data_IF_775643487831
#
_entry.id   IF_775643487831
#
_cell.length_a   1.000
_cell.length_b   1.000
_cell.length_c   1.000
_cell.angle_alpha   90.00
_cell.angle_beta   90.00
_cell.angle_gamma   90.00
#
_symmetry.space_group_name_H-M   'P 1'
#
loop_
_entity.id
_entity.type
_entity.pdbx_description
1 polymer ?
#
# COMPACT_ATOMS: atom_id res chain seq x y z
N UNK A 1 -23.36 -21.33 -15.91
CA UNK A 1 -23.72 -20.16 -15.13
C UNK A 1 -22.39 -19.36 -14.19
N UNK A 2 -21.61 -18.81 -14.83
CA UNK A 2 -20.69 -18.14 -14.13
C UNK A 2 -21.07 -17.82 -13.19
N UNK A 3 -20.81 -17.98 -11.68
CA UNK A 3 -21.76 -17.21 -10.71
C UNK A 3 -21.42 -15.53 -10.40
N UNK A 4 -22.13 -14.68 -10.54
CA UNK A 4 -22.20 -13.50 -10.87
C UNK A 4 -21.25 -12.98 -9.68
N UNK A 5 -21.21 -13.84 -8.49
CA UNK A 5 -20.74 -13.13 -7.47
C UNK A 5 -19.03 -13.62 -7.84
N UNK A 6 -18.83 -14.55 -8.16
CA UNK A 6 -17.12 -14.67 -8.06
C UNK A 6 -16.70 -13.78 -9.76
N UNK A 7 -17.82 -13.31 -10.46
CA UNK A 7 -17.35 -11.94 -11.46
C UNK A 7 -17.40 -10.88 -10.84
N UNK A 8 -18.21 -10.39 -9.88
CA UNK A 8 -18.03 -9.02 -9.07
C UNK A 8 -16.66 -9.18 -8.15
N UNK A 9 -16.52 -10.47 -7.44
CA UNK A 9 -15.38 -10.32 -6.90
C UNK A 9 -13.74 -9.96 -7.36
N UNK A 10 -13.72 -10.78 -8.98
CA UNK A 10 -12.31 -10.88 -9.38
C UNK A 10 -12.43 -9.37 -10.31
N UNK A 11 -13.40 -8.90 -10.69
CA UNK A 11 -13.83 -7.93 -11.20
C UNK A 11 -13.39 -5.85 -10.15
N UNK A 12 -14.24 -6.60 -9.14
CA UNK A 12 -14.01 -5.57 -7.74
C UNK A 12 -12.25 -5.68 -7.53
N UNK A 13 -12.12 -6.76 -7.29
CA UNK A 13 -10.67 -7.11 -6.87
C UNK A 13 -9.28 -6.28 -7.83
N UNK A 14 -9.93 -6.48 -9.15
CA UNK A 14 -8.95 -6.08 -10.14
C UNK A 14 -9.05 -4.22 -10.45
N UNK A 15 -10.55 -3.91 -9.98
CA UNK A 15 -10.50 -2.65 -9.92
C UNK A 15 -9.58 -2.09 -8.64
N UNK A 16 -9.60 -2.50 -7.89
CA UNK A 16 -8.65 -1.86 -6.65
C UNK A 16 -7.38 -2.00 -6.86
N UNK A 17 -6.60 -3.12 -7.41
CA UNK A 17 -5.54 -2.65 -8.09
C UNK A 17 -5.28 -1.73 -8.71
N UNK A 18 -5.81 -1.54 -9.64
CA UNK A 18 -6.01 -0.80 -10.70
C UNK A 18 -6.08 0.56 -10.49
N UNK A 19 -6.98 1.47 -9.67
CA UNK A 19 -7.04 2.25 -8.88
C UNK A 19 -5.82 2.45 -8.36
N UNK A 20 -5.61 1.95 -6.97
CA UNK A 20 -4.12 1.95 -6.46
C UNK A 20 -2.98 1.85 -7.24
N UNK A 21 -2.67 1.22 -8.35
CA UNK A 21 -1.59 1.31 -9.34
C UNK A 21 -1.89 2.65 -10.01
N UNK A 22 -2.78 2.95 -10.70
CA UNK A 22 -3.08 4.36 -11.00
C UNK A 22 -2.12 5.60 -10.25
N UNK A 23 -3.24 5.46 -8.76
CA UNK A 23 -2.27 6.79 -7.63
C UNK A 23 -0.90 6.29 -8.15
N UNK A 24 -0.18 5.10 -8.09
CA UNK A 24 1.34 4.99 -7.76
C UNK A 24 1.95 5.46 -9.33
N UNK A 25 1.15 5.46 -9.94
CA UNK A 25 1.52 6.12 -11.95
C UNK A 25 1.49 7.49 -11.56
N UNK A 26 0.26 8.33 -11.74
CA UNK A 26 0.80 9.58 -11.07
C UNK A 26 1.50 10.46 -9.74
N UNK A 27 1.31 9.78 -9.04
CA UNK A 27 2.62 10.20 -7.97
C UNK A 27 4.01 9.80 -8.40
N UNK A 28 4.17 8.56 -9.48
CA UNK A 28 5.72 8.65 -10.64
C UNK A 28 5.85 9.89 -11.68
N UNK A 29 4.27 9.88 -11.94
CA UNK A 29 4.35 11.00 -13.26
C UNK A 29 4.71 12.68 -12.37
N UNK A 30 4.11 12.89 -11.22
CA UNK A 30 4.32 14.09 -10.47
C UNK A 30 5.84 13.84 -10.17
N UNK A 31 6.71 13.51 -9.21
CA UNK A 31 8.26 13.10 -9.29
C UNK A 31 8.57 13.21 -10.43
N UNK A 32 8.66 12.73 -11.17
CA UNK A 32 9.01 13.16 -12.98
C UNK A 32 9.09 14.52 -12.92
N UNK A 33 7.88 14.77 -13.53
CA UNK A 33 7.58 16.36 -13.54
C UNK A 33 8.31 17.21 -12.22
N UNK A 34 8.44 16.64 -11.03
CA UNK A 34 9.08 17.64 -10.34
C UNK A 34 11.10 17.40 -10.67
N UNK A 35 10.93 16.52 -10.80
CA UNK A 35 12.52 16.40 -11.41
C UNK A 35 13.46 17.02 -12.77
N UNK A 36 12.07 17.25 -13.65
CA UNK A 36 12.36 17.53 -14.66
C UNK A 36 12.24 18.59 -15.35
N UNK A 37 11.05 19.83 -14.33
CA UNK A 37 10.25 20.79 -14.51
C UNK A 37 9.92 21.92 -13.56
N UNK A 38 10.50 21.53 -12.46
CA UNK A 38 10.21 22.47 -11.13
C UNK A 38 11.35 23.54 -11.12
N UNK A 39 11.02 24.63 -11.54
CA UNK A 39 12.00 25.60 -10.73
C UNK A 39 12.49 26.05 -9.50
N UNK A 40 14.00 26.16 -9.40
CA UNK A 40 14.39 26.22 -8.01
C UNK A 40 13.84 26.99 -7.23
N UNK A 41 13.22 28.03 -7.52
CA UNK A 41 12.15 29.24 -6.71
C UNK A 41 11.00 28.44 -5.68
N UNK A 42 10.52 27.34 -6.36
CA UNK A 42 8.78 27.55 -5.98
C UNK A 42 9.11 25.69 -5.30
N UNK A 43 10.42 25.45 -4.32
CA UNK A 43 10.06 24.45 -3.64
C UNK A 43 8.82 23.76 -2.75
N UNK A 44 7.86 23.63 -3.48
CA UNK A 44 6.80 22.99 -2.61
C UNK A 44 6.61 21.81 -2.57
N UNK A 45 5.96 21.56 -1.56
CA UNK A 45 6.37 19.88 -0.91
C UNK A 45 6.35 19.12 -1.60
N UNK A 46 7.54 18.06 -0.97
CA UNK A 46 7.91 16.77 -1.72
C UNK A 46 6.74 15.66 -2.21
N UNK A 47 6.49 15.22 -3.26
CA UNK A 47 6.23 14.19 -3.47
C UNK A 47 5.60 13.07 -2.52
N UNK A 48 4.64 13.16 -1.68
CA UNK A 48 4.61 12.10 -0.68
C UNK A 48 4.26 10.87 -1.52
N UNK A 49 4.59 9.62 -1.52
CA UNK A 49 4.62 8.29 -2.30
C UNK A 49 4.15 7.70 -1.38
N UNK A 50 4.09 7.57 0.31
CA UNK A 50 4.13 6.57 0.96
C UNK A 50 2.64 6.07 1.11
N UNK A 51 1.66 7.05 0.63
CA UNK A 51 0.11 6.45 0.58
C UNK A 51 -0.35 5.72 -0.18
N UNK A 52 -0.07 6.23 -1.41
CA UNK A 52 -0.25 5.19 -2.85
C UNK A 52 0.55 4.48 -3.15
N UNK A 53 1.56 4.44 -2.66
CA UNK A 53 2.75 3.09 -2.62
C UNK A 53 1.98 2.14 -1.35
N UNK A 54 2.20 1.82 -0.13
CA UNK A 54 1.41 1.49 0.82
C UNK A 54 0.12 0.67 0.58
N UNK A 55 -0.77 1.71 -0.03
CA UNK A 55 -2.32 1.45 -1.01
C UNK A 55 -2.55 0.11 -1.89
N UNK A 56 -1.15 0.50 -2.84
CA UNK A 56 -0.97 -0.69 -3.33
C UNK A 56 -0.53 -1.98 -3.18
N UNK A 57 0.46 -1.84 -2.02
CA UNK A 57 1.37 -2.94 -1.21
C UNK A 57 -0.06 -4.09 -1.07
N UNK A 58 -0.98 -3.25 0.01
CA UNK A 58 -2.22 -3.62 0.50
C UNK A 58 -3.02 -4.46 -0.28
N UNK A 59 -3.63 -3.64 -1.93
CA UNK A 59 -4.12 -4.37 -2.74
C UNK A 59 -3.72 -5.81 -3.45
N UNK A 60 -2.66 -5.24 -3.59
CA UNK A 60 -1.55 -6.53 -4.11
C UNK A 60 -1.32 -8.27 -2.88
N UNK A 61 -1.85 -7.43 -2.35
CA UNK A 61 -1.75 -8.61 -1.02
C UNK A 61 -3.20 -9.02 -0.83
N UNK A 62 -4.33 -8.70 -0.51
CA UNK A 62 -5.48 -8.82 -0.88
C UNK A 62 -5.80 -9.79 -2.07
N UNK A 63 -4.90 -9.29 -3.37
CA UNK A 63 -5.58 -9.75 -4.31
C UNK A 63 -4.57 -11.09 -4.68
N UNK A 64 -3.55 -11.85 -4.04
CA UNK A 64 -2.99 -12.22 -4.07
C UNK A 64 -3.84 -13.87 -3.23
N UNK A 65 -5.09 -13.62 -2.92
CA UNK A 65 -5.76 -14.53 -2.20
C UNK A 65 -6.89 -14.87 -3.21
N UNK A 66 -7.22 -13.79 -4.23
CA UNK A 66 -8.83 -13.82 -4.78
C UNK A 66 -8.27 -13.79 -6.53
N UNK A 67 -7.02 -13.46 -7.06
CA UNK A 67 -6.74 -13.11 -8.42
C UNK A 67 -5.86 -14.81 -9.01
N UNK A 68 -6.10 -15.20 -10.03
CA UNK A 68 -5.26 -16.23 -10.47
C UNK A 68 -4.50 -14.99 -11.30
N UNK A 69 -4.07 -14.38 -11.01
CA UNK A 69 -2.84 -14.13 -11.48
C UNK A 69 -1.27 -14.50 -11.48
N UNK A 70 -0.81 -15.61 -12.00
CA UNK A 70 0.24 -15.63 -12.49
C UNK A 70 1.59 -15.07 -13.26
N UNK A 71 2.63 -15.02 -12.39
CA UNK A 71 3.41 -16.23 -11.41
C UNK A 71 3.36 -14.83 -10.39
N UNK A 72 3.20 -13.56 -10.59
CA UNK A 72 3.83 -12.74 -9.31
C UNK A 72 2.46 -13.02 -8.05
N UNK A 73 1.82 -13.04 -8.13
CA UNK A 73 0.97 -13.08 -6.94
C UNK A 73 1.18 -14.44 -5.79
N UNK A 74 1.62 -15.41 -7.18
CA UNK A 74 1.26 -16.95 -6.35
C UNK A 74 2.47 -16.64 -5.37
N UNK A 75 3.70 -16.38 -6.04
CA UNK A 75 4.68 -15.97 -5.27
C UNK A 75 4.32 -14.62 -3.73
N UNK A 76 3.68 -14.34 -3.97
CA UNK A 76 3.41 -13.66 -2.81
C UNK A 76 2.53 -14.44 -2.23
N UNK A 77 1.70 -15.23 -2.03
CA UNK A 77 0.64 -15.93 -1.35
C UNK A 77 2.20 -17.25 -1.24
N UNK A 78 2.47 -17.68 -1.90
CA UNK A 78 3.58 -18.58 -1.47
C UNK A 78 4.76 -17.69 -0.13
N UNK A 79 4.64 -16.79 -0.47
CA UNK A 79 5.41 -16.19 1.03
C UNK A 79 4.87 -16.08 2.16
N UNK A 80 3.35 -15.81 2.20
CA UNK A 80 2.69 -15.62 3.29
C UNK A 80 0.98 -16.47 3.05
N UNK A 81 1.54 -17.70 3.55
CA UNK A 81 0.26 -18.72 3.33
C UNK A 81 -0.90 -18.03 4.30
N UNK A 82 -2.07 -17.71 3.82
CA UNK A 82 -3.49 -17.68 5.19
C UNK A 82 -3.89 -18.98 4.82
N UNK A 83 -4.37 -19.42 5.68
CA UNK A 83 -4.99 -20.28 6.12
C UNK A 83 -6.17 -20.04 5.69
N UNK A 84 -7.07 -21.46 4.97
CA UNK A 84 -8.61 -21.10 4.22
C UNK A 84 -9.57 -20.34 4.67
N UNK A 85 -9.53 -20.34 6.17
CA UNK A 85 -10.81 -20.25 7.53
C UNK A 85 -10.27 -18.25 7.86
N UNK A 86 -9.61 -18.21 7.26
CA UNK A 86 -9.08 -16.54 7.46
C UNK A 86 -8.77 -15.71 6.45
N UNK A 87 -9.02 -16.39 5.33
CA UNK A 87 -8.97 -16.20 3.86
C UNK A 87 -9.80 -14.73 4.08
N UNK A 88 -10.54 -14.74 4.19
CA UNK A 88 -12.37 -13.52 3.83
C UNK A 88 -11.91 -12.31 5.45
N UNK A 89 -11.24 -12.73 6.28
CA UNK A 89 -10.74 -11.68 7.27
C UNK A 89 -9.45 -10.84 6.75
N UNK A 90 -8.96 -12.08 6.47
CA UNK A 90 -7.37 -11.24 5.74
C UNK A 90 -7.63 -9.66 4.47
N UNK A 91 -8.24 -10.88 3.69
CA UNK A 91 -8.87 -9.57 2.65
C UNK A 91 -8.87 -8.60 2.93
N UNK A 92 -10.38 -8.32 3.73
CA UNK A 92 -11.00 -7.79 4.45
C UNK A 92 -10.10 -6.35 5.24
N UNK A 93 -9.15 -6.83 5.64
CA UNK A 93 -8.01 -6.19 6.39
C UNK A 93 -7.28 -5.22 5.52
N UNK A 94 -7.07 -5.80 4.74
CA UNK A 94 -5.94 -5.42 3.46
C UNK A 94 -6.55 -4.63 3.00
N UNK A 95 -8.04 -4.91 2.51
CA UNK A 95 -8.63 -3.44 1.62
C UNK A 95 -8.87 -2.38 2.67
N UNK A 96 -8.97 -2.64 3.86
CA UNK A 96 -8.96 -1.56 4.64
C UNK A 96 -7.91 -0.91 4.93
N UNK A 97 -6.74 -1.77 4.84
CA UNK A 97 -5.44 -1.04 5.30
C UNK A 97 -5.23 -0.54 3.83
N UNK A 98 -5.60 -0.58 2.77
CA UNK A 98 -5.31 0.21 1.59
C UNK A 98 -6.24 1.18 1.36
N UNK A 99 -7.56 1.35 1.91
CA UNK A 99 -8.19 2.90 2.21
C UNK A 99 -7.43 3.73 3.26
N UNK A 100 -7.22 2.93 4.64
CA UNK A 100 -6.79 3.85 5.66
C UNK A 100 -5.15 4.47 5.04
N UNK A 101 -4.26 3.43 3.99
CA UNK A 101 -3.10 4.20 3.99
C UNK A 101 -3.46 5.42 2.73
N UNK A 102 -4.19 5.20 1.82
CA UNK A 102 -4.88 6.14 0.79
C UNK A 102 -5.38 7.26 1.60
N UNK A 103 -6.33 7.35 2.73
CA UNK A 103 -6.76 8.30 3.45
C UNK A 103 -5.65 9.13 4.22
N UNK A 104 -4.63 8.46 4.93
CA UNK A 104 -3.94 8.55 5.95
C UNK A 104 -2.25 8.67 5.42
N UNK A 105 -2.02 8.06 4.46
CA UNK A 105 -0.33 8.04 4.50
C UNK A 105 0.24 9.28 4.29
N UNK A 106 -0.04 9.87 4.08
CA UNK A 106 0.84 11.20 5.07
C UNK A 106 1.00 10.99 6.32
N UNK A 107 -0.22 10.91 7.08
CA UNK A 107 -0.14 11.37 8.43
C UNK A 107 0.64 10.24 9.12
N UNK A 108 0.26 9.13 8.77
CA UNK A 108 0.76 7.75 9.23
C UNK A 108 1.95 7.77 9.33
N UNK A 109 3.16 7.93 7.94
CA UNK A 109 4.59 8.38 8.21
C UNK A 109 4.81 9.37 9.02
N UNK A 110 4.13 10.35 9.37
CA UNK A 110 4.91 11.40 10.44
C UNK A 110 4.09 10.63 11.95
N UNK A 111 3.21 10.29 11.80
CA UNK A 111 2.67 9.53 13.04
C UNK A 111 4.10 8.13 13.45
N UNK A 112 3.99 7.29 12.89
CA UNK A 112 5.05 6.15 12.47
C UNK A 112 6.80 6.62 12.82
N UNK A 113 7.01 7.61 12.13
CA UNK A 113 7.87 8.22 12.24
C UNK A 113 8.60 8.91 13.60
N UNK A 114 7.80 9.97 14.46
CA UNK A 114 7.80 10.42 15.29
C UNK A 114 7.93 9.43 16.40
N UNK A 115 7.17 8.15 16.24
CA UNK A 115 6.86 7.01 17.69
C UNK A 115 7.99 6.12 16.83
N UNK A 116 8.88 5.68 16.07
CA UNK A 116 10.47 5.09 16.20
C UNK A 116 11.44 6.24 16.83
N UNK A 117 11.20 7.60 16.05
CA UNK A 117 12.54 8.18 16.81
C UNK A 117 11.97 8.62 18.33
N UNK A 118 11.03 8.56 18.93
CA UNK A 118 11.16 8.65 20.70
C UNK A 118 11.23 6.83 20.63
N UNK A 119 11.06 5.90 20.47
CA UNK A 119 11.31 4.63 20.71
C UNK A 119 13.14 4.59 20.59
N UNK A 120 13.93 4.79 19.40
CA UNK A 120 15.38 5.05 19.14
C UNK A 120 15.61 5.77 20.10
N UNK A 121 15.32 7.20 20.78
CA UNK A 121 15.61 7.80 21.87
C UNK A 121 15.90 7.45 23.51
N UNK A 122 14.58 6.17 22.96
CA UNK A 122 14.53 5.45 24.90
C UNK A 122 15.43 4.21 24.95
N UNK A 123 15.74 3.81 23.68
CA UNK A 123 16.94 2.35 23.69
C UNK A 123 18.54 3.20 23.58
N UNK A 124 18.82 4.57 23.03
CA UNK A 124 20.17 5.31 23.52
C UNK A 124 19.74 5.55 24.99
N UNK A 125 19.48 6.22 26.07
CA UNK A 125 19.75 6.32 26.97
C UNK A 125 19.32 5.06 28.09
N UNK A 126 19.54 4.34 27.48
CA UNK A 126 19.60 2.88 28.32
C UNK A 126 20.81 2.29 28.16
N UNK A 127 21.95 2.22 27.27
CA UNK A 127 23.07 2.32 27.10
C UNK A 127 24.51 3.22 27.56
N UNK A 128 24.02 4.00 28.46
CA UNK A 128 24.71 4.73 28.58
C UNK A 128 24.61 5.00 30.49
N UNK A 129 24.53 4.07 30.91
CA UNK A 129 24.12 3.93 32.58
C UNK A 129 24.88 2.17 33.35
#
# INVERSE_FOLDING_TARGET
MFPLEILLLIGGMALAVGIAALGVAIQVLRFIHWGYWADDATHGERPHFTGPLLALVFSLLAASEILPFHPILDRIHELNPVPPWATDYYVVAMLGLMVLSWAYGGRVKHWLWNGLRRWLRRSGAQSES
#
